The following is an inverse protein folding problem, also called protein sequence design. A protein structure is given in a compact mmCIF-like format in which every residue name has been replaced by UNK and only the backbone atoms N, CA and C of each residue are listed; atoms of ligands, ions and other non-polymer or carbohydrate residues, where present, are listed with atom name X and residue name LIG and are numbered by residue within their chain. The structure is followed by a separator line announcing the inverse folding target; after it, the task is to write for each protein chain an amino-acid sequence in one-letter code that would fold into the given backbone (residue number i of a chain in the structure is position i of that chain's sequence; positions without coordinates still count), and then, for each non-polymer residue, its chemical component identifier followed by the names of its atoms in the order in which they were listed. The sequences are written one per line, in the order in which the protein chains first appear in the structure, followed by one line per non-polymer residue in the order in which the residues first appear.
data_IF_873670566407
#
_entry.id   IF_873670566407
#
_cell.length_a   1.000
_cell.length_b   1.000
_cell.length_c   1.000
_cell.angle_alpha   90.00
_cell.angle_beta   90.00
_cell.angle_gamma   90.00
#
_symmetry.space_group_name_H-M   'P 1'
#
loop_
_entity.id
_entity.type
_entity.pdbx_description
1 polymer ?
#
# COMPACT_ATOMS: atom_id res chain seq x y z
N UNK A 1 -2.02 -3.04 -19.90
CA UNK A 1 -1.26 -4.06 -19.63
C UNK A 1 0.04 -3.42 -18.90
N UNK A 2 0.40 -4.02 -17.63
CA UNK A 2 1.27 -3.43 -16.80
C UNK A 2 2.89 -3.39 -16.58
N UNK A 3 3.52 -3.03 -17.42
CA UNK A 3 5.06 -3.24 -17.78
C UNK A 3 5.92 -2.80 -15.97
N UNK A 4 6.31 -4.21 -15.76
CA UNK A 4 7.35 -3.37 -14.42
C UNK A 4 9.24 -4.28 -14.75
N UNK A 5 9.35 -3.12 -13.84
CA UNK A 5 11.04 -3.15 -14.18
C UNK A 5 11.39 -4.66 -13.05
N UNK A 6 12.34 -5.66 -13.43
CA UNK A 6 13.35 -6.93 -12.39
C UNK A 6 13.93 -5.69 -11.71
N UNK A 7 14.49 -6.42 -10.53
CA UNK A 7 15.59 -5.41 -9.92
C UNK A 7 16.50 -6.99 -9.25
N UNK A 8 17.38 -6.13 -9.28
CA UNK A 8 18.42 -7.20 -8.45
C UNK A 8 18.14 -7.99 -6.98
N UNK A 9 19.13 -8.41 -6.39
CA UNK A 9 18.76 -8.96 -4.57
C UNK A 9 19.04 -7.94 -4.38
N UNK A 10 19.59 -6.56 -4.51
CA UNK A 10 20.15 -5.29 -3.70
C UNK A 10 19.03 -4.28 -3.92
N UNK A 11 18.01 -4.76 -4.97
CA UNK A 11 17.07 -3.59 -4.95
C UNK A 11 17.41 -2.11 -6.13
N UNK A 12 18.33 -2.80 -6.87
CA UNK A 12 18.80 -2.11 -7.97
C UNK A 12 18.16 -2.09 -8.86
N UNK A 13 17.78 -1.24 -10.16
CA UNK A 13 17.01 -1.67 -11.43
C UNK A 13 17.90 -2.30 -12.17
N UNK A 14 17.39 -3.51 -12.92
CA UNK A 14 17.95 -3.86 -14.39
C UNK A 14 17.25 -3.48 -15.26
N UNK A 15 18.11 -3.97 -16.27
CA UNK A 15 17.67 -3.33 -17.54
C UNK A 15 16.69 -4.68 -18.15
N UNK A 16 15.87 -5.63 -17.36
CA UNK A 16 14.79 -6.53 -17.92
C UNK A 16 13.63 -5.61 -17.08
N UNK A 17 12.74 -5.50 -18.19
CA UNK A 17 11.36 -5.30 -18.23
C UNK A 17 10.15 -6.31 -18.54
N UNK A 18 9.59 -6.41 -18.18
CA UNK A 18 8.52 -7.51 -18.00
C UNK A 18 6.92 -7.35 -17.85
N UNK A 19 6.03 -7.86 -18.69
CA UNK A 19 4.63 -8.11 -17.93
C UNK A 19 4.58 -8.50 -16.45
N UNK A 20 3.63 -7.50 -15.83
CA UNK A 20 3.56 -8.08 -14.94
C UNK A 20 2.53 -9.53 -14.30
N UNK A 21 2.33 -10.88 -15.23
CA UNK A 21 1.81 -11.58 -14.80
C UNK A 21 3.14 -12.47 -15.33
N UNK A 22 4.09 -12.30 -16.48
CA UNK A 22 4.98 -12.88 -16.73
C UNK A 22 6.20 -13.07 -15.53
N UNK A 23 6.23 -11.52 -15.23
CA UNK A 23 7.53 -11.22 -13.88
C UNK A 23 6.81 -12.04 -12.34
N UNK A 24 6.01 -12.50 -12.24
CA UNK A 24 5.05 -13.22 -10.96
C UNK A 24 5.50 -14.63 -11.34
N UNK A 25 4.79 -15.34 -12.59
CA UNK A 25 5.37 -16.44 -12.92
C UNK A 25 6.60 -17.01 -13.23
N UNK A 26 7.78 -15.85 -13.28
CA UNK A 26 9.02 -16.21 -13.24
C UNK A 26 9.70 -16.07 -11.84
N UNK A 27 8.80 -15.94 -11.10
CA UNK A 27 9.51 -15.58 -9.74
C UNK A 27 10.15 -14.04 -9.20
N UNK A 28 10.35 -13.20 -9.85
CA UNK A 28 11.44 -12.50 -10.22
C UNK A 28 11.25 -10.83 -9.34
N UNK A 29 12.27 -10.71 -8.83
CA UNK A 29 11.66 -9.53 -7.99
C UNK A 29 11.59 -7.89 -8.49
N UNK A 30 10.71 -6.92 -7.80
CA UNK A 30 10.25 -5.75 -8.66
C UNK A 30 10.10 -4.62 -7.41
N UNK A 31 9.70 -3.80 -7.71
CA UNK A 31 8.89 -2.66 -6.64
C UNK A 31 7.43 -2.84 -6.33
N UNK A 32 7.30 -2.40 -5.11
CA UNK A 32 5.53 -2.17 -4.68
C UNK A 32 5.52 -1.27 -3.75
N UNK A 33 4.50 -0.72 -3.89
CA UNK A 33 3.90 0.24 -2.87
C UNK A 33 2.87 -0.04 -2.21
N UNK A 34 2.87 0.71 -0.67
CA UNK A 34 2.09 0.49 0.42
C UNK A 34 1.99 1.78 0.81
N UNK A 35 0.72 2.46 1.27
CA UNK A 35 0.52 3.94 1.42
C UNK A 35 -0.63 3.92 2.38
N UNK A 36 -0.19 4.12 3.49
CA UNK A 36 -1.06 4.66 4.64
C UNK A 36 -1.51 6.03 4.85
N UNK A 37 -2.81 6.20 4.04
CA UNK A 37 -3.59 7.64 4.62
C UNK A 37 -4.20 8.01 6.06
N UNK A 38 -3.25 8.57 6.74
CA UNK A 38 -3.80 8.78 8.21
C UNK A 38 -4.30 9.93 8.66
N UNK A 39 -4.94 9.89 9.57
CA UNK A 39 -5.75 11.03 10.72
C UNK A 39 -6.04 10.52 12.10
N UNK A 40 -5.10 11.60 12.54
CA UNK A 40 -4.84 11.27 14.14
C UNK A 40 -4.42 9.97 14.29
N UNK A 41 -5.36 9.44 15.39
CA UNK A 41 -5.10 7.84 15.48
C UNK A 41 -6.04 6.86 14.63
N UNK A 42 -5.79 7.13 13.57
CA UNK A 42 -7.21 6.56 12.41
C UNK A 42 -6.58 5.84 10.68
N UNK A 43 -6.15 5.26 10.35
CA UNK A 43 -5.99 5.32 9.29
C UNK A 43 -7.14 4.71 8.32
N UNK A 44 -6.91 5.52 7.01
CA UNK A 44 -7.99 5.09 5.67
C UNK A 44 -8.01 3.57 5.03
N UNK A 45 -8.51 2.57 5.15
CA UNK A 45 -8.80 1.34 4.90
C UNK A 45 -9.83 1.28 3.62
N UNK A 46 -9.55 0.61 2.48
CA UNK A 46 -10.05 0.38 1.18
C UNK A 46 -10.94 -1.31 1.79
N UNK A 47 -12.29 -1.14 1.36
CA UNK A 47 -12.56 -2.54 1.08
C UNK A 47 -12.31 -2.91 -0.75
N UNK A 48 -11.60 -3.75 -0.80
CA UNK A 48 -11.37 -4.35 -2.16
C UNK A 48 -12.62 -5.07 -2.96
N UNK A 49 -12.63 -4.92 -4.08
CA UNK A 49 -13.63 -5.35 -4.97
C UNK A 49 -13.76 -6.71 -4.54
N UNK A 50 -15.16 -7.18 -4.98
CA UNK A 50 -15.00 -8.57 -4.72
C UNK A 50 -14.47 -9.57 -6.55
N UNK A 51 -14.26 -8.33 -7.13
CA UNK A 51 -13.95 -9.07 -8.26
C UNK A 51 -12.49 -9.51 -8.83
N UNK A 52 -11.74 -8.51 -7.30
CA UNK A 52 -9.93 -8.57 -7.06
C UNK A 52 -9.68 -10.29 -7.61
N UNK A 53 -8.79 -10.55 -8.36
CA UNK A 53 -7.99 -12.00 -8.19
C UNK A 53 -7.24 -12.34 -6.89
N UNK A 54 -6.57 -11.28 -6.39
CA UNK A 54 -6.21 -11.34 -4.91
C UNK A 54 -7.02 -10.84 -3.76
N UNK A 55 -6.79 -11.45 -3.08
CA UNK A 55 -7.79 -10.98 -1.49
C UNK A 55 -8.70 -10.16 -2.47
N UNK A 56 -9.86 -10.59 -2.25
CA UNK A 56 -11.21 -10.03 -2.77
C UNK A 56 -12.03 -9.55 -1.29
N UNK A 57 -12.58 -8.57 -1.41
CA UNK A 57 -13.70 -8.09 -0.62
C UNK A 57 -13.04 -8.19 0.46
N UNK A 58 -11.70 -8.26 0.85
CA UNK A 58 -10.94 -7.48 2.13
C UNK A 58 -10.63 -5.77 2.88
N UNK A 59 -10.14 -5.80 4.04
CA UNK A 59 -10.05 -3.95 3.77
C UNK A 59 -8.39 -4.36 4.47
N UNK A 60 -7.72 -3.20 3.40
CA UNK A 60 -6.29 -2.95 2.98
C UNK A 60 -6.27 -1.74 3.11
N UNK A 61 -4.82 -1.32 3.47
CA UNK A 61 -4.65 -0.30 2.42
C UNK A 61 -4.27 0.19 1.04
N UNK A 62 -3.64 1.26 0.33
CA UNK A 62 -3.43 1.37 -0.78
C UNK A 62 -2.39 0.96 -1.27
N UNK A 63 -2.45 0.10 -2.78
CA UNK A 63 -0.66 -0.23 -2.46
C UNK A 63 -0.79 -1.08 -4.49
N UNK A 64 0.15 -0.67 -4.77
CA UNK A 64 0.53 -1.09 -6.41
C UNK A 64 2.08 -1.32 -6.85
N UNK A 65 2.50 -1.69 -8.17
CA UNK A 65 2.91 -2.19 -8.18
C UNK A 65 4.10 -1.23 -8.89
N UNK A 66 5.30 -0.57 -9.04
CA UNK A 66 6.20 0.20 -9.52
C UNK A 66 5.97 0.44 -11.01
N UNK A 67 5.26 0.58 -11.48
CA UNK A 67 5.72 0.64 -13.59
C UNK A 67 7.29 0.80 -14.32
N UNK A 68 7.55 0.19 -14.97
CA UNK A 68 8.62 0.61 -15.46
C UNK A 68 10.05 1.20 -15.68
N UNK A 69 9.21 2.64 -15.50
CA UNK A 69 9.28 3.91 -15.94
C UNK A 69 9.19 4.78 -14.65
N UNK A 70 8.80 4.35 -13.20
CA UNK A 70 8.46 4.74 -11.86
C UNK A 70 9.58 4.96 -10.74
N UNK A 71 9.69 5.90 -9.99
CA UNK A 71 10.13 5.31 -8.66
C UNK A 71 8.76 5.18 -7.84
N UNK A 72 9.52 4.42 -6.57
CA UNK A 72 8.72 4.47 -5.95
C UNK A 72 7.58 5.47 -5.34
N UNK A 73 7.77 6.64 -5.23
CA UNK A 73 7.28 7.71 -4.76
C UNK A 73 6.18 7.86 -5.62
N UNK A 74 6.88 7.87 -6.79
CA UNK A 74 5.83 8.01 -8.27
C UNK A 74 4.75 7.76 -8.32
N UNK A 75 5.03 6.44 -7.87
CA UNK A 75 4.33 5.03 -7.87
C UNK A 75 3.26 5.35 -6.50
N UNK A 76 3.57 5.78 -5.61
CA UNK A 76 2.74 5.85 -4.48
C UNK A 76 1.82 7.17 -4.74
N UNK A 77 2.39 8.33 -5.33
CA UNK A 77 1.40 9.59 -5.96
C UNK A 77 0.46 8.67 -6.67
N UNK A 78 0.49 8.43 -7.93
CA UNK A 78 -0.41 8.02 -8.91
C UNK A 78 -1.22 7.10 -7.99
N UNK A 79 -1.30 5.80 -7.49
CA UNK A 79 -1.98 4.97 -6.58
C UNK A 79 -2.89 5.86 -5.44
N UNK A 80 -2.27 6.71 -4.91
CA UNK A 80 -3.18 7.40 -4.43
C UNK A 80 -4.38 8.20 -4.93
N UNK A 81 -3.77 8.69 -6.17
CA UNK A 81 -4.74 9.60 -6.89
C UNK A 81 -5.28 8.50 -8.02
N UNK A 82 -5.41 7.51 -8.02
CA UNK A 82 -6.41 6.53 -9.27
C UNK A 82 -7.27 5.81 -8.06
N UNK A 83 -6.63 5.12 -6.96
CA UNK A 83 -7.53 4.29 -6.26
C UNK A 83 -8.56 5.03 -5.48
N UNK A 84 -7.97 6.42 -4.76
CA UNK A 84 -9.26 7.49 -4.00
C UNK A 84 -9.36 8.82 -4.65
N UNK A 85 -8.70 9.14 -5.53
CA UNK A 85 -8.84 10.56 -6.12
C UNK A 85 -8.31 11.82 -5.29
N UNK A 86 -7.03 11.39 -3.93
CA UNK A 86 -6.44 12.36 -3.49
C UNK A 86 -5.46 12.68 -4.24
N UNK A 87 -5.36 14.55 -4.27
CA UNK A 87 -4.20 14.74 -5.09
C UNK A 87 -3.49 15.24 -3.93
N UNK A 88 -1.91 14.64 -4.27
CA UNK A 88 -1.19 14.97 -3.04
C UNK A 88 0.62 15.52 -3.83
N UNK A 89 1.22 16.20 -3.42
CA UNK A 89 2.57 16.59 -3.59
C UNK A 89 3.34 15.55 -2.85
N UNK A 90 4.80 15.92 -3.96
CA UNK A 90 5.70 14.96 -3.05
C UNK A 90 6.02 15.06 -2.21
N UNK A 91 6.21 16.51 -1.46
CA UNK A 91 6.16 16.62 0.00
C UNK A 91 5.32 16.32 1.04
N UNK A 92 4.15 15.83 0.77
CA UNK A 92 3.47 15.62 1.76
C UNK A 92 3.12 13.67 2.09
N UNK A 93 4.24 13.23 1.16
CA UNK A 93 4.28 11.80 1.01
C UNK A 93 5.75 11.77 1.80
N UNK A 94 5.36 11.22 2.89
CA UNK A 94 6.97 10.58 3.64
C UNK A 94 7.10 8.89 3.50
N UNK A 95 8.14 8.41 4.13
CA UNK A 95 8.29 7.12 4.33
C UNK A 95 8.41 6.80 5.59
N UNK A 96 7.30 5.63 5.63
CA UNK A 96 7.00 5.04 6.93
C UNK A 96 7.89 4.42 7.70
N UNK A 97 8.81 3.47 6.70
CA UNK A 97 9.97 2.17 7.32
C UNK A 97 10.28 2.34 6.14
N UNK A 98 12.09 2.06 6.44
CA UNK A 98 12.90 1.76 5.54
C UNK A 98 12.26 0.33 4.46
N UNK A 99 12.41 0.16 3.26
CA UNK A 99 12.37 -0.94 2.30
C UNK A 99 13.10 -2.05 2.90
N UNK A 100 11.98 -2.99 2.56
CA UNK A 100 12.10 -4.66 2.50
C UNK A 100 11.53 -5.57 1.93
N UNK A 101 12.83 -6.40 1.82
CA UNK A 101 12.16 -7.84 0.86
C UNK A 101 10.83 -8.57 1.29
N UNK A 102 10.13 -8.55 0.56
CA UNK A 102 9.19 -9.43 0.89
C UNK A 102 9.37 -10.75 -0.35
N UNK A 103 9.52 -12.14 0.42
CA UNK A 103 9.24 -12.87 -0.28
C UNK A 103 8.18 -13.90 -0.28
N UNK A 104 7.15 -13.96 -1.40
CA UNK A 104 5.75 -14.81 -1.57
C UNK A 104 5.69 -15.48 -2.81
N UNK A 105 4.64 -17.00 -2.68
CA UNK A 105 5.22 -17.72 -3.91
C UNK A 105 4.13 -16.48 -5.28
N UNK A 106 4.97 -16.59 -6.13
CA UNK A 106 4.68 -15.79 -7.20
C UNK A 106 4.91 -14.53 -7.08
N UNK A 107 5.33 -13.86 -5.90
CA UNK A 107 5.19 -12.33 -6.04
C UNK A 107 6.36 -11.72 -5.03
N UNK A 108 7.67 -11.84 -5.54
CA UNK A 108 9.17 -11.47 -4.62
C UNK A 108 8.52 -9.97 -5.21
N UNK A 109 8.78 -9.06 -4.01
CA UNK A 109 9.44 -7.77 -4.10
C UNK A 109 9.95 -6.80 -2.74
N UNK A 110 10.49 -5.81 -3.50
CA UNK A 110 11.29 -4.96 -2.19
C UNK A 110 9.17 -4.16 -2.00
N UNK A 111 9.14 -4.27 -0.60
CA UNK A 111 7.98 -2.75 -0.36
C UNK A 111 9.05 -1.92 0.22
N UNK A 112 8.10 -1.09 -0.49
CA UNK A 112 8.13 0.36 -0.23
C UNK A 112 7.21 1.06 0.77
N UNK A 113 7.29 1.64 1.91
CA UNK A 113 6.33 2.23 3.05
C UNK A 113 5.82 3.49 3.16
N UNK A 114 5.03 4.13 2.72
CA UNK A 114 5.06 5.49 2.73
C UNK A 114 3.47 5.81 3.71
N UNK A 115 3.47 7.07 4.40
CA UNK A 115 2.58 7.31 4.79
C UNK A 115 2.05 8.94 4.42
N UNK A 116 0.62 9.62 4.72
CA UNK A 116 0.41 10.91 4.02
C UNK A 116 -0.88 10.91 5.09
N UNK A 117 -1.16 12.61 5.96
CA UNK A 117 -1.84 12.58 6.39
C UNK A 117 -3.14 13.66 5.59
N UNK A 118 -4.12 12.95 6.08
CA UNK A 118 -5.58 13.60 5.43
C UNK A 118 -6.52 13.66 6.55
N UNK A 119 -6.98 14.94 6.42
CA UNK A 119 -8.19 15.44 7.32
C UNK A 119 -9.92 15.35 6.45
N UNK A 120 -9.91 14.78 5.22
CA UNK A 120 -10.59 14.57 4.36
C UNK A 120 -11.56 13.51 4.64
N UNK A 121 -13.41 14.02 4.38
CA UNK A 121 -14.21 13.11 5.41
C UNK A 121 -14.33 11.95 3.84
N UNK A 122 -14.78 10.54 4.57
CA UNK A 122 -14.86 9.76 3.71
C UNK A 122 -15.60 9.95 1.88
N UNK A 123 -16.45 10.46 2.96
CA UNK A 123 -17.58 10.62 1.12
C UNK A 123 -16.89 11.92 0.33
N UNK A 124 -15.61 12.32 0.68
CA UNK A 124 -14.71 12.85 -0.29
C UNK A 124 -14.03 12.35 -1.41
N UNK A 125 -13.75 10.91 -1.20
CA UNK A 125 -12.98 10.32 -1.71
C UNK A 125 -13.55 9.90 -3.15
N UNK A 126 -13.12 10.08 -4.09
CA UNK A 126 -13.28 9.59 -5.51
C UNK A 126 -12.49 7.78 -5.64
N UNK A 127 -13.42 6.64 -5.21
CA UNK A 127 -12.98 5.50 -5.50
C UNK A 127 -13.02 5.00 -6.76
N UNK A 128 -11.85 4.61 -7.43
CA UNK A 128 -12.15 3.56 -8.61
C UNK A 128 -13.09 2.53 -8.61
N UNK A 129 -14.33 2.25 -8.65
CA UNK A 129 -14.95 1.39 -8.13
C UNK A 129 -14.50 0.07 -8.96
N UNK A 130 -14.00 -0.25 -9.63
CA UNK A 130 -13.59 -1.51 -10.24
C UNK A 130 -12.41 -2.07 -9.38
N UNK A 131 -11.68 -1.27 -8.67
CA UNK A 131 -11.00 -1.87 -7.91
C UNK A 131 -11.32 -1.94 -6.25
N UNK A 132 -12.50 -0.75 -5.62
CA UNK A 132 -12.71 -0.77 -4.51
C UNK A 132 -14.39 -0.55 -4.06
N UNK A 133 -14.66 -0.97 -3.30
CA UNK A 133 -16.31 -1.32 -2.92
C UNK A 133 -16.31 0.16 -2.06
N UNK A 134 -15.63 0.61 -1.30
CA UNK A 134 -15.55 1.75 0.01
C UNK A 134 -14.04 2.41 0.63
N UNK A 135 -13.80 3.51 0.79
CA UNK A 135 -12.98 3.80 1.76
C UNK A 135 -13.88 3.88 3.03
N UNK A 136 -13.18 3.93 4.73
CA UNK A 136 -13.73 4.13 5.77
C UNK A 136 -12.25 4.42 6.70
N UNK A 137 -12.21 5.44 7.53
CA UNK A 137 -11.75 5.54 8.60
C UNK A 137 -11.31 4.50 9.70
N UNK A 138 -10.71 3.44 9.91
CA UNK A 138 -10.65 2.92 11.30
C UNK A 138 -9.41 3.10 12.26
N UNK A 139 -9.93 2.73 13.56
CA UNK A 139 -8.83 2.70 14.29
C UNK A 139 -7.20 2.26 14.12
N UNK A 140 -6.38 3.00 14.39
CA UNK A 140 -5.22 1.97 14.44
C UNK A 140 -5.43 0.98 15.56
N UNK A 141 -5.68 1.38 16.46
CA UNK A 141 -5.90 -0.27 17.78
C UNK A 141 -7.07 -1.15 17.34
N UNK A 142 -7.79 -0.93 16.73
CA UNK A 142 -9.24 -1.75 15.93
C UNK A 142 -8.31 -2.55 14.64
N UNK A 143 -7.60 -1.95 13.92
CA UNK A 143 -7.09 -2.80 13.00
C UNK A 143 -6.08 -3.88 13.45
N UNK A 144 -5.12 -3.62 15.01
CA UNK A 144 -4.45 -4.04 15.42
C UNK A 144 -4.79 -5.11 16.30
N UNK A 145 -6.10 -5.14 16.85
CA UNK A 145 -7.01 -5.90 17.73
C UNK A 145 -7.35 -7.23 16.29
N UNK A 146 -8.21 -6.65 14.86
CA UNK A 146 -8.30 -7.52 14.31
C UNK A 146 -6.77 -8.33 14.05
N UNK A 147 -5.72 -8.13 13.44
CA UNK A 147 -4.39 -8.78 13.23
C UNK A 147 -4.34 -9.80 14.28
N UNK A 148 -4.15 -9.54 15.37
CA UNK A 148 -4.59 -10.51 16.77
C UNK A 148 -5.23 -11.49 16.70
N UNK A 149 -6.43 -11.14 16.07
CA UNK A 149 -7.51 -12.10 16.09
C UNK A 149 -7.53 -13.21 15.28
N UNK A 150 -6.44 -12.72 14.08
CA UNK A 150 -6.62 -13.69 13.07
C UNK A 150 -7.79 -13.27 12.38
N UNK A 151 -8.46 -11.85 12.15
CA UNK A 151 -9.47 -11.78 11.51
C UNK A 151 -9.33 -11.94 9.89
N UNK A 152 -9.95 -13.06 9.40
CA UNK A 152 -10.19 -13.17 7.86
C UNK A 152 -10.34 -11.70 6.62
N UNK A 153 -10.85 -11.05 7.57
CA UNK A 153 -11.46 -9.58 6.65
C UNK A 153 -10.55 -8.90 6.70
N UNK A 154 -9.13 -9.05 6.85
CA UNK A 154 -7.97 -8.07 6.56
C UNK A 154 -7.10 -8.64 6.06
N UNK A 155 -6.51 -7.98 4.95
CA UNK A 155 -4.94 -8.20 3.90
C UNK A 155 -3.80 -8.36 4.82
N UNK A 156 -3.70 -7.75 6.38
CA UNK A 156 -2.23 -7.36 6.81
C UNK A 156 -2.14 -9.00 7.91
N UNK A 157 -1.29 -9.24 8.14
CA UNK A 157 0.22 -10.60 8.65
C UNK A 157 0.43 -9.87 10.40
N UNK A 158 1.21 -10.38 11.05
CA UNK A 158 1.23 -10.03 12.60
C UNK A 158 2.65 -9.24 12.14
N UNK A 159 3.19 -9.31 11.24
CA UNK A 159 4.30 -8.84 11.21
C UNK A 159 3.84 -7.05 10.90
N UNK A 160 3.16 -7.00 10.33
CA UNK A 160 2.87 -5.58 9.92
C UNK A 160 2.22 -4.97 11.29
N UNK A 161 1.94 -5.50 12.52
CA UNK A 161 1.74 -4.79 13.67
C UNK A 161 2.35 -3.63 14.41
N UNK A 162 3.99 -3.95 13.83
CA UNK A 162 5.03 -2.95 13.52
C UNK A 162 5.29 -1.44 13.23
N UNK A 163 4.30 -2.01 11.84
CA UNK A 163 3.97 -0.41 11.29
C UNK A 163 3.09 0.46 11.39
N UNK A 164 1.81 0.00 11.80
CA UNK A 164 0.69 -0.03 12.68
C UNK A 164 1.00 1.04 14.15
N UNK A 165 1.62 0.49 14.66
CA UNK A 165 2.75 1.05 15.82
C UNK A 165 3.25 2.24 15.39
N UNK A 166 4.12 2.33 14.49
CA UNK A 166 4.87 3.39 13.90
C UNK A 166 4.02 3.89 13.54
N UNK A 167 2.77 4.52 13.21
CA UNK A 167 2.07 5.19 12.51
C UNK A 167 1.54 5.84 13.79
N UNK A 168 1.13 4.86 15.02
CA UNK A 168 0.82 6.24 16.25
C UNK A 168 1.70 6.80 16.83
N UNK A 169 3.01 6.33 16.59
CA UNK A 169 4.27 7.41 17.24
C UNK A 169 4.05 8.38 16.47
N UNK A 170 4.00 8.70 15.23
CA UNK A 170 4.07 9.74 14.22
C UNK A 170 2.72 10.69 14.46
N UNK A 171 1.47 10.21 14.57
CA UNK A 171 0.24 10.45 15.09
C UNK A 171 1.30 11.13 16.67
N UNK A 172 1.34 10.49 17.30
CA UNK A 172 1.51 11.59 18.32
C UNK A 172 2.04 12.63 18.52
N UNK A 173 3.20 12.83 17.09
CA UNK A 173 3.86 13.81 17.00
C UNK A 173 3.48 14.99 16.57
N UNK A 174 2.40 15.07 15.40
CA UNK A 174 1.90 15.41 14.56
C UNK A 174 0.79 16.21 15.46
N UNK A 175 0.24 15.77 16.31
CA UNK A 175 -1.00 16.51 17.41
C UNK A 175 -0.19 17.02 18.14
N UNK A 176 0.59 17.28 18.41
CA UNK A 176 1.24 18.59 19.42
C UNK A 176 2.17 19.94 18.92
#
# INVERSE_FOLDING_TARGET
MELLRVVDQKGNNTNEILEREELHNRGKLHNEVTIYITNNNQVLLQRRSKNRRFSPNKLGVIAGHSLYNEKPKETAIREIKEEVGLKIKEEELHELVPRYLVEEPYNNHYMYSYYVVSNKKEETFKIQKEELQYVKWYDIDKIIEMINSGSKDIVFKKEEIKIFNKLKEINLHINK
#
